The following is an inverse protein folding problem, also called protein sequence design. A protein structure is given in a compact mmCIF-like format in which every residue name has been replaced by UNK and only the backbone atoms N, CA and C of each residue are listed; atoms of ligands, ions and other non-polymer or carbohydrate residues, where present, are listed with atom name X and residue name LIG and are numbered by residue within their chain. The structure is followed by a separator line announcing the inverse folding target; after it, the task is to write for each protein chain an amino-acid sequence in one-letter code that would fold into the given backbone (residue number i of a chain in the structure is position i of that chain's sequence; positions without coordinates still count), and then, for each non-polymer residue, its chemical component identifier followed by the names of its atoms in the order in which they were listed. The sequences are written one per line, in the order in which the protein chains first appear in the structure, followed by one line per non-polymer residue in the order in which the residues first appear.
data_IF_918870145179
#
_entry.id   IF_918870145179
#
_cell.length_a   1.000
_cell.length_b   1.000
_cell.length_c   1.000
_cell.angle_alpha   90.00
_cell.angle_beta   90.00
_cell.angle_gamma   90.00
#
_symmetry.space_group_name_H-M   'P 1'
#
loop_
_entity.id
_entity.type
_entity.pdbx_description
1 polymer ?
#
# COMPACT_ATOMS: atom_id res chain seq x y z
N UNK A 1 -6.95 10.66 12.07
CA UNK A 1 -7.10 9.29 13.34
C UNK A 1 -6.97 7.86 12.75
N UNK A 2 -6.58 7.30 13.91
CA UNK A 2 -5.96 5.70 13.36
C UNK A 2 -5.27 5.89 12.48
N UNK A 3 -3.90 6.06 12.56
CA UNK A 3 -2.66 5.66 11.91
C UNK A 3 -2.07 4.30 11.67
N UNK A 4 -2.66 3.07 12.91
CA UNK A 4 -2.11 2.24 12.73
C UNK A 4 -3.39 1.54 12.05
N UNK A 5 -4.61 1.83 11.23
CA UNK A 5 -4.97 0.56 10.66
C UNK A 5 -5.00 1.02 9.19
N UNK A 6 -4.96 0.19 8.54
CA UNK A 6 -4.85 -0.13 6.84
C UNK A 6 -7.17 0.76 6.58
N UNK A 7 -6.77 1.69 6.34
CA UNK A 7 -8.22 2.58 5.70
C UNK A 7 -8.08 2.80 4.70
N UNK A 8 -8.68 2.46 3.62
CA UNK A 8 -7.99 2.95 2.30
C UNK A 8 -9.51 3.97 1.70
N UNK A 9 -10.46 4.20 2.70
CA UNK A 9 -11.75 5.05 2.24
C UNK A 9 -10.83 6.29 2.80
N UNK A 10 -9.58 6.66 3.41
CA UNK A 10 -9.07 7.97 4.11
C UNK A 10 -8.72 8.71 2.76
N UNK A 11 -8.39 7.39 1.01
CA UNK A 11 -7.76 8.30 0.26
C UNK A 11 -8.71 8.63 -0.89
N UNK A 12 -9.75 7.87 -0.93
CA UNK A 12 -11.01 8.41 -1.58
C UNK A 12 -11.76 9.16 -2.38
N UNK A 13 -11.76 9.42 -3.47
CA UNK A 13 -12.84 11.01 -3.42
C UNK A 13 -14.23 11.29 -3.02
N UNK A 14 -14.94 11.85 -2.39
CA UNK A 14 -16.26 11.87 -2.15
C UNK A 14 -16.58 11.89 -3.21
N UNK A 15 -17.95 10.57 -3.95
CA UNK A 15 -18.92 10.52 -4.68
C UNK A 15 -19.62 11.07 -5.23
N UNK A 16 -20.10 12.13 -4.42
CA UNK A 16 -20.73 13.40 -4.36
C UNK A 16 -20.43 14.55 -4.84
N UNK A 17 -19.53 14.96 -3.82
CA UNK A 17 -18.77 16.48 -3.83
C UNK A 17 -17.41 16.35 -5.10
N UNK A 18 -16.89 15.00 -5.03
CA UNK A 18 -16.04 14.85 -6.16
C UNK A 18 -14.33 15.24 -5.30
N UNK A 19 -14.61 15.78 -4.09
CA UNK A 19 -13.55 16.18 -3.28
C UNK A 19 -12.86 15.45 -2.77
N UNK A 20 -11.54 15.63 -2.19
CA UNK A 20 -10.44 14.64 -1.19
C UNK A 20 -10.97 14.64 0.14
N UNK A 21 -11.10 14.07 1.02
CA UNK A 21 -11.35 13.76 2.43
C UNK A 21 -9.65 14.64 2.91
N UNK A 22 -10.31 15.87 3.84
CA UNK A 22 -9.20 16.85 4.55
C UNK A 22 -8.12 15.85 4.98
N UNK A 23 -6.46 15.92 4.97
CA UNK A 23 -5.79 15.63 5.88
C UNK A 23 -5.60 16.11 7.10
N UNK A 24 -5.63 15.50 7.85
CA UNK A 24 -4.76 16.73 9.25
C UNK A 24 -3.70 17.53 8.97
N UNK A 25 -2.98 17.47 7.97
CA UNK A 25 -1.44 18.06 8.02
C UNK A 25 -1.53 17.94 6.06
N UNK A 26 -1.30 19.11 5.52
CA UNK A 26 -0.75 18.92 3.93
C UNK A 26 0.54 17.98 3.67
N UNK A 27 1.23 17.78 4.78
CA UNK A 27 2.52 16.70 4.36
C UNK A 27 2.23 15.55 5.30
N UNK A 28 1.55 15.40 5.40
CA UNK A 28 0.77 13.89 6.48
C UNK A 28 1.06 12.42 5.29
N UNK A 29 1.39 12.80 4.17
CA UNK A 29 1.78 11.97 3.44
C UNK A 29 2.75 11.95 2.28
N UNK A 30 4.64 11.75 2.70
CA UNK A 30 5.14 11.68 2.10
C UNK A 30 6.15 10.30 1.90
N UNK A 31 6.20 9.13 1.52
CA UNK A 31 6.24 7.59 1.25
C UNK A 31 7.84 7.93 0.20
N UNK A 32 7.73 9.00 -0.76
CA UNK A 32 8.74 9.01 -1.43
C UNK A 32 9.72 10.55 -1.25
N UNK A 33 9.76 10.67 -0.33
CA UNK A 33 9.97 12.33 -0.08
C UNK A 33 9.77 13.51 -0.56
N UNK A 34 10.33 14.79 -0.65
CA UNK A 34 9.67 15.92 -1.37
C UNK A 34 10.73 16.69 -1.36
N UNK A 35 10.75 17.96 -2.09
CA UNK A 35 11.66 19.00 -2.83
C UNK A 35 12.78 18.12 -3.48
N UNK A 36 13.92 18.94 -4.22
CA UNK A 36 14.77 18.43 -4.51
C UNK A 36 15.62 17.23 -4.49
N UNK A 37 15.49 16.82 -3.73
CA UNK A 37 15.90 15.39 -3.62
C UNK A 37 15.12 14.27 -2.97
N UNK A 38 13.17 14.20 -4.11
CA UNK A 38 12.84 13.45 -3.67
C UNK A 38 12.92 12.18 -4.19
N UNK A 39 12.31 10.77 -4.47
CA UNK A 39 12.97 9.32 -4.46
C UNK A 39 12.64 10.09 -6.54
N UNK A 40 13.73 9.77 -7.00
CA UNK A 40 13.87 10.06 -8.70
C UNK A 40 12.87 8.82 -9.14
N UNK A 41 12.54 7.72 -8.30
CA UNK A 41 11.96 6.44 -8.42
C UNK A 41 10.43 6.74 -8.68
N UNK A 42 10.32 7.83 -7.91
CA UNK A 42 8.71 7.21 -7.88
C UNK A 42 7.56 7.14 -8.58
N UNK A 43 7.59 7.81 -9.80
CA UNK A 43 6.71 7.03 -11.02
C UNK A 43 7.03 6.02 -12.00
N UNK A 44 7.95 5.32 -11.70
CA UNK A 44 8.20 4.41 -12.36
C UNK A 44 7.84 3.23 -10.93
N UNK A 45 8.21 3.41 -9.80
CA UNK A 45 7.29 2.48 -8.92
C UNK A 45 5.92 2.65 -8.46
N UNK A 46 5.43 3.70 -8.48
CA UNK A 46 4.10 3.87 -8.56
C UNK A 46 2.89 3.08 -9.80
N UNK A 47 3.66 3.04 -11.37
CA UNK A 47 3.75 2.37 -12.20
C UNK A 47 3.66 1.05 -12.44
N UNK A 48 4.78 0.32 -11.73
CA UNK A 48 5.06 -0.67 -11.64
C UNK A 48 3.89 -1.60 -10.77
N UNK A 49 3.67 -0.71 -9.27
CA UNK A 49 2.71 -1.12 -8.17
C UNK A 49 1.47 -1.59 -8.41
N UNK A 50 1.23 -0.62 -9.48
CA UNK A 50 -0.18 -0.73 -10.36
C UNK A 50 -0.89 -1.64 -10.90
N UNK A 51 0.45 -1.92 -11.89
CA UNK A 51 0.66 -3.13 -12.70
C UNK A 51 0.68 -4.41 -12.12
N UNK A 52 1.50 -4.32 -11.33
CA UNK A 52 1.52 -5.71 -10.46
C UNK A 52 0.05 -6.01 -10.13
N UNK A 53 -0.43 -5.09 -9.24
CA UNK A 53 -1.48 -4.99 -8.22
C UNK A 53 -2.58 -6.00 -8.95
N UNK A 54 -2.79 -4.92 -10.12
CA UNK A 54 -4.06 -5.08 -11.36
C UNK A 54 -3.68 -6.72 -11.95
N UNK A 55 -2.62 -7.52 -11.97
CA UNK A 55 -2.64 -8.54 -12.47
C UNK A 55 -2.74 -10.01 -11.31
N UNK A 56 -1.99 -9.30 -10.34
CA UNK A 56 -2.78 -10.35 -8.25
C UNK A 56 -4.00 -10.49 -8.69
N UNK A 57 -4.79 -9.64 -8.94
CA UNK A 57 -6.10 -8.91 -8.86
C UNK A 57 -7.03 -10.01 -9.44
N UNK A 58 -6.84 -9.80 -10.97
CA UNK A 58 -7.27 -10.49 -11.68
C UNK A 58 -6.77 -12.02 -12.56
N UNK A 59 -5.83 -12.38 -11.85
CA UNK A 59 -5.15 -13.78 -11.67
C UNK A 59 -5.31 -14.85 -10.37
N UNK A 60 -5.07 -13.78 -9.28
CA UNK A 60 -4.79 -14.88 -8.13
C UNK A 60 -5.64 -14.59 -7.14
N UNK A 61 -6.32 -15.72 -6.63
CA UNK A 61 -6.98 -15.35 -4.93
C UNK A 61 -5.44 -15.75 -3.84
N UNK A 62 -6.06 -14.70 -2.79
CA UNK A 62 -4.78 -14.90 -1.37
C UNK A 62 -5.63 -15.32 -0.41
N UNK A 63 -4.65 -16.29 0.29
CA UNK A 63 -4.96 -17.03 2.04
C UNK A 63 -3.74 -16.53 3.07
N UNK A 64 -4.09 -15.31 3.21
CA UNK A 64 -2.72 -15.28 4.71
C UNK A 64 -2.76 -16.78 5.06
N UNK A 65 -1.27 -17.20 5.50
CA UNK A 65 -1.36 -18.30 6.47
C UNK A 65 -1.41 -17.70 8.19
N UNK A 66 -2.65 -18.32 8.46
CA UNK A 66 -3.03 -18.24 9.62
C UNK A 66 -1.93 -18.20 10.84
N UNK A 67 -2.13 -17.47 12.07
CA UNK A 67 -0.99 -17.62 13.28
C UNK A 67 0.24 -17.03 12.97
N UNK A 68 0.57 -16.44 11.69
CA UNK A 68 1.44 -15.64 11.50
C UNK A 68 1.31 -14.47 11.89
N UNK A 69 2.34 -13.80 12.68
CA UNK A 69 2.32 -12.02 13.45
C UNK A 69 3.45 -11.39 12.45
N UNK A 70 2.76 -10.92 11.89
CA UNK A 70 3.52 -9.36 10.80
C UNK A 70 4.20 -8.33 11.58
N UNK A 71 5.38 -8.23 12.28
CA UNK A 71 6.11 -7.63 12.82
C UNK A 71 7.31 -6.88 11.86
N UNK A 72 7.21 -5.31 12.36
CA UNK A 72 7.91 -4.26 11.04
C UNK A 72 9.40 -4.44 12.27
N UNK A 73 10.52 -4.75 10.83
CA UNK A 73 11.91 -4.92 11.10
C UNK A 73 12.51 -3.76 10.42
N UNK A 74 12.46 -2.98 11.01
CA UNK A 74 13.44 -1.54 10.54
C UNK A 74 15.01 -1.64 10.04
N UNK A 75 15.99 -2.03 8.88
CA UNK A 75 16.89 -2.01 8.48
C UNK A 75 17.24 -0.65 7.91
N UNK A 76 17.86 -0.45 6.61
CA UNK A 76 17.89 0.41 5.66
C UNK A 76 16.70 0.97 4.57
N UNK A 77 15.55 -0.31 4.83
CA UNK A 77 14.42 -0.18 4.23
C UNK A 77 13.24 -0.97 5.61
N UNK A 78 12.42 -0.45 6.01
CA UNK A 78 11.12 -1.12 6.22
C UNK A 78 11.06 -2.59 6.35
N UNK A 79 10.83 -3.45 6.55
CA UNK A 79 10.50 -4.91 6.13
C UNK A 79 9.67 -5.70 7.04
N UNK A 80 8.80 -6.63 6.67
CA UNK A 80 8.59 -7.99 7.89
C UNK A 80 9.60 -8.87 8.09
N UNK A 81 9.88 -8.71 9.76
CA UNK A 81 10.78 -9.53 10.56
C UNK A 81 11.01 -11.07 10.08
N UNK A 82 9.49 -11.90 9.73
CA UNK A 82 9.37 -12.81 9.32
C UNK A 82 8.72 -13.41 8.39
N UNK A 83 8.60 -12.32 6.98
CA UNK A 83 7.84 -12.27 6.01
C UNK A 83 6.60 -12.49 6.12
N UNK A 84 6.13 -12.35 4.71
CA UNK A 84 4.52 -12.24 5.06
C UNK A 84 3.44 -13.28 3.99
N UNK A 85 3.67 -14.41 4.67
CA UNK A 85 3.10 -16.02 3.69
C UNK A 85 1.48 -16.03 3.26
N UNK A 86 1.64 -15.88 2.37
CA UNK A 86 0.24 -16.55 1.63
C UNK A 86 0.20 -17.38 0.33
N UNK A 87 -0.86 -18.13 0.79
CA UNK A 87 -1.56 -19.12 -0.24
C UNK A 87 -1.88 -18.56 -1.09
N UNK A 88 -1.28 -18.97 -2.49
CA UNK A 88 -1.63 -17.98 -3.67
C UNK A 88 -2.38 -19.16 -4.54
N UNK A 89 -3.34 -19.16 -4.46
CA UNK A 89 -4.03 -20.17 -5.95
C UNK A 89 -4.76 -19.29 -7.32
N UNK A 90 -4.79 -19.78 -8.36
CA UNK A 90 -5.57 -19.52 -9.64
C UNK A 90 -7.00 -18.63 -9.27
N UNK A 91 -7.06 -17.64 -9.82
CA UNK A 91 -8.83 -17.30 -9.85
C UNK A 91 -9.38 -17.73 -10.96
N UNK A 92 -10.43 -18.29 -10.48
CA UNK A 92 -11.84 -18.55 -11.67
C UNK A 92 -12.21 -17.36 -11.78
N UNK A 93 -12.66 -17.36 -13.27
CA UNK A 93 -13.63 -16.22 -13.39
C UNK A 93 -14.87 -16.42 -13.68
#
# INVERSE_FOLDING_TARGET
PRSLEFDYTRWIRDPKTGLRPKLPHPFAYLPFGAGPRNCVGQNFALLEAKIILAMFLQRCNFKLVPGRKIVPEEKPTLKAKYGTFANISKREI
#
